data_IF_770622078388
#
_entry.id   IF_770622078388
#
_cell.length_a   1.000
_cell.length_b   1.000
_cell.length_c   1.000
_cell.angle_alpha   90.00
_cell.angle_beta   90.00
_cell.angle_gamma   90.00
#
_symmetry.space_group_name_H-M   'P 1'
#
loop_
_entity.id
_entity.type
_entity.pdbx_description
1 polymer ?
#
# COMPACT_ATOMS: atom_id res chain seq x y z
N UNK A 1 13.69 1.44 7.02
CA UNK A 1 13.96 0.87 5.43
C UNK A 1 12.89 -0.77 5.53
N UNK A 2 11.68 -0.62 6.75
CA UNK A 2 11.27 -1.98 7.29
C UNK A 2 9.74 -2.28 7.20
N UNK A 3 9.00 -1.27 5.94
CA UNK A 3 7.28 -1.63 6.08
C UNK A 3 7.21 -2.29 4.58
N UNK A 4 8.42 -2.22 4.29
CA UNK A 4 7.98 -2.58 2.62
C UNK A 4 8.17 -4.48 2.92
N UNK A 5 8.74 -4.63 3.39
CA UNK A 5 9.34 -6.46 3.54
C UNK A 5 7.87 -7.14 4.18
N UNK A 6 7.79 -6.34 5.22
CA UNK A 6 6.26 -6.67 5.88
C UNK A 6 5.06 -6.68 5.50
N UNK A 7 4.40 -5.29 4.58
CA UNK A 7 3.28 -5.78 3.49
C UNK A 7 3.63 -6.83 2.25
N UNK A 8 4.42 -7.03 1.83
CA UNK A 8 4.88 -8.03 0.62
C UNK A 8 4.48 -9.30 1.49
N UNK A 9 5.09 -9.89 2.92
CA UNK A 9 5.14 -10.92 3.78
C UNK A 9 3.13 -11.18 3.83
N UNK A 10 2.82 -9.98 4.33
CA UNK A 10 1.66 -9.85 4.37
C UNK A 10 0.63 -10.38 3.66
N UNK A 11 0.89 -9.68 2.49
CA UNK A 11 0.07 -10.24 0.72
C UNK A 11 0.19 -11.44 0.45
N UNK A 12 1.83 -12.44 0.43
CA UNK A 12 1.86 -13.81 0.22
C UNK A 12 0.76 -14.97 1.63
N UNK A 13 0.75 -14.26 2.77
CA UNK A 13 0.32 -15.32 3.43
C UNK A 13 -1.02 -14.64 3.46
N UNK A 14 -2.14 -13.94 2.94
CA UNK A 14 -3.38 -13.87 2.61
C UNK A 14 -3.71 -14.61 1.56
N UNK A 15 -2.77 -14.48 0.13
CA UNK A 15 -2.78 -15.32 -0.59
C UNK A 15 -3.15 -16.88 -0.40
N UNK A 16 -1.74 -17.10 0.10
CA UNK A 16 -1.98 -18.42 0.73
C UNK A 16 -2.99 -18.86 1.49
N UNK A 17 -3.67 -18.10 2.27
CA UNK A 17 -4.93 -18.46 3.18
C UNK A 17 -6.07 -18.63 2.38
N UNK A 18 -6.18 -17.72 1.23
CA UNK A 18 -7.71 -17.80 0.14
C UNK A 18 -7.25 -18.80 -0.56
N UNK A 19 -6.01 -19.77 -1.37
CA UNK A 19 -5.75 -21.08 -1.58
C UNK A 19 -6.15 -22.06 -0.90
N UNK A 20 -5.39 -22.54 0.36
CA UNK A 20 -6.47 -23.20 1.31
C UNK A 20 -7.73 -23.30 1.38
N UNK A 21 -8.45 -21.96 1.74
CA UNK A 21 -9.72 -22.03 2.38
C UNK A 21 -10.62 -20.83 1.02
N UNK A 22 -10.49 -21.32 -0.17
CA UNK A 22 -11.92 -21.05 -1.00
C UNK A 22 -12.98 -20.23 -0.84
N UNK A 23 -13.24 -20.82 0.68
CA UNK A 23 -15.06 -20.00 0.71
C UNK A 23 -14.76 -18.89 1.33
N UNK A 24 -13.72 -18.47 1.90
CA UNK A 24 -13.56 -17.32 1.92
C UNK A 24 -13.30 -15.91 0.88
N UNK A 25 -13.57 -16.62 -0.10
CA UNK A 25 -14.09 -15.58 -1.63
C UNK A 25 -14.65 -14.33 -1.80
N UNK A 26 -15.89 -15.18 -1.04
CA UNK A 26 -17.16 -14.50 -1.41
C UNK A 26 -17.05 -13.38 -0.52
N UNK A 27 -16.44 -13.22 0.66
CA UNK A 27 -16.16 -12.27 1.83
C UNK A 27 -15.42 -10.85 1.47
N UNK A 28 -14.57 -10.82 0.68
CA UNK A 28 -13.32 -9.83 0.35
C UNK A 28 -13.62 -8.77 0.03
N UNK A 29 -15.00 -8.62 -0.60
CA UNK A 29 -15.15 -7.28 -0.82
C UNK A 29 -16.12 -6.35 0.46
N UNK A 30 -16.60 -7.17 1.30
CA UNK A 30 -16.91 -6.81 2.81
C UNK A 30 -15.45 -6.77 3.55
N UNK A 31 -15.26 -7.53 3.66
CA UNK A 31 -13.52 -7.45 4.41
C UNK A 31 -12.74 -6.39 3.73
N UNK A 32 -12.43 -5.93 2.28
CA UNK A 32 -11.83 -5.02 1.78
C UNK A 32 -12.51 -3.45 2.24
N UNK A 33 -13.70 -3.55 2.25
CA UNK A 33 -14.24 -2.29 2.62
C UNK A 33 -14.17 -1.80 4.35
N UNK A 34 -14.46 -2.69 4.96
CA UNK A 34 -13.75 -2.94 6.54
C UNK A 34 -12.44 -2.53 6.83
N UNK A 35 -11.71 -3.12 5.66
CA UNK A 35 -10.39 -2.62 6.50
C UNK A 35 -9.99 -1.56 5.64
N UNK A 36 -10.53 -0.73 4.47
CA UNK A 36 -10.25 0.88 4.43
C UNK A 36 -10.64 1.88 5.38
N UNK A 37 -12.46 1.53 5.56
CA UNK A 37 -12.50 2.18 6.67
C UNK A 37 -11.34 2.47 8.27
N UNK A 38 -11.11 0.99 8.30
CA UNK A 38 -10.24 1.00 9.66
C UNK A 38 -9.21 1.89 9.17
N UNK A 39 -8.39 1.52 8.23
CA UNK A 39 -7.27 2.41 7.67
C UNK A 39 -7.02 3.66 7.75
N UNK A 40 -8.21 4.43 7.20
CA UNK A 40 -8.83 5.85 7.24
C UNK A 40 -8.76 5.94 8.77
N UNK A 41 -9.02 5.40 10.25
CA UNK A 41 -9.31 5.69 11.29
C UNK A 41 -7.67 5.84 12.18
N UNK A 42 -7.14 5.06 11.24
CA UNK A 42 -6.12 4.71 11.70
C UNK A 42 -4.44 5.89 11.19
N UNK A 43 -5.06 6.41 9.89
CA UNK A 43 -4.38 7.83 9.57
C UNK A 43 -4.78 9.04 10.47
N UNK A 44 -6.57 9.56 10.56
CA UNK A 44 -6.76 10.55 11.41
C UNK A 44 -6.12 10.19 12.74
N UNK A 45 -6.11 8.96 13.50
CA UNK A 45 -5.24 8.90 14.53
C UNK A 45 -4.16 9.51 14.41
N UNK A 46 -3.30 9.35 13.97
CA UNK A 46 -1.97 9.13 13.75
C UNK A 46 -1.28 10.76 13.03
N UNK A 47 -1.80 10.92 12.23
CA UNK A 47 -1.37 12.25 11.31
C UNK A 47 -2.85 13.21 11.87
N UNK A 48 -1.50 15.01 11.27
CA UNK A 48 -2.91 15.69 11.23
C UNK A 48 -4.02 15.63 10.38
N UNK A 49 -4.74 14.87 9.59
CA UNK A 49 -5.60 15.08 8.61
C UNK A 49 -6.85 14.62 8.90
N UNK A 50 -8.19 15.22 8.55
CA UNK A 50 -9.15 14.71 9.36
C UNK A 50 -9.35 13.75 7.74
N UNK A 51 -10.93 13.12 7.84
CA UNK A 51 -11.37 12.22 6.81
C UNK A 51 -11.97 13.26 5.69
N UNK A 52 -12.25 14.29 5.55
CA UNK A 52 -12.26 15.60 4.71
C UNK A 52 -11.42 15.52 3.79
N UNK A 53 -10.17 15.37 4.43
CA UNK A 53 -8.56 14.98 3.48
C UNK A 53 -8.41 14.17 2.54
N UNK A 54 -8.86 12.31 2.94
CA UNK A 54 -8.92 11.61 2.69
C UNK A 54 -9.75 10.94 1.42
N UNK A 55 -9.38 9.96 0.78
CA UNK A 55 -10.52 9.55 -0.39
C UNK A 55 -11.51 8.96 0.35
N UNK A 56 -12.63 9.07 -0.31
CA UNK A 56 -13.99 8.69 0.48
C UNK A 56 -14.09 6.76 -0.21
N UNK A 57 -13.44 6.69 -0.98
CA UNK A 57 -13.18 5.11 -1.50
C UNK A 57 -12.02 4.66 -1.60
N UNK A 58 -11.76 3.38 -1.62
CA UNK A 58 -10.48 2.91 -1.92
C UNK A 58 -10.22 3.24 -3.09
N UNK A 59 -8.45 3.55 -3.27
CA UNK A 59 -8.42 3.26 -4.49
C UNK A 59 -7.76 2.24 -5.33
N UNK A 60 -7.54 1.27 -4.59
CA UNK A 60 -6.87 0.30 -5.10
C UNK A 60 -8.06 -1.28 -5.21
N UNK A 61 -7.77 -1.79 -6.70
CA UNK A 61 -8.63 -2.72 -6.72
C UNK A 61 -8.28 -4.14 -6.30
N UNK A 62 -8.93 -4.80 -5.71
CA UNK A 62 -8.85 -6.15 -5.33
C UNK A 62 -7.27 -6.86 -6.00
N UNK A 63 -7.18 -6.89 -6.97
CA UNK A 63 -5.74 -7.39 -8.00
C UNK A 63 -4.70 -6.50 -7.21
N UNK A 64 -4.74 -5.32 -6.82
CA UNK A 64 -3.25 -4.67 -6.54
C UNK A 64 -3.57 -4.92 -5.16
N UNK A 65 -4.00 -5.01 -4.28
CA UNK A 65 -4.24 -5.28 -3.14
C UNK A 65 -3.87 -6.41 -2.49
N UNK A 66 -4.06 -7.83 -3.50
CA UNK A 66 -3.14 -9.08 -3.00
C UNK A 66 -2.36 -9.41 -3.84
N UNK A 67 -1.61 -8.50 -4.71
CA UNK A 67 -0.24 -8.28 -5.20
C UNK A 67 0.87 -8.09 -4.91
N UNK A 68 1.15 -9.12 -4.16
CA UNK A 68 2.71 -9.01 -3.77
C UNK A 68 3.82 -8.03 -3.97
N UNK A 69 4.00 -7.50 -5.89
CA UNK A 69 4.68 -7.16 -6.08
C UNK A 69 4.40 -5.37 -6.31
N UNK A 70 3.20 -5.32 -6.16
CA UNK A 70 2.23 -4.24 -6.20
C UNK A 70 2.96 -3.11 -5.26
N UNK A 71 4.06 -2.09 -5.71
CA UNK A 71 4.39 -1.13 -4.90
C UNK A 71 3.38 0.09 -5.68
N UNK A 72 3.02 1.01 -4.90
CA UNK A 72 2.47 2.18 -4.43
C UNK A 72 3.30 3.26 -5.57
N UNK A 73 2.93 3.94 -6.24
CA UNK A 73 3.72 4.74 -7.20
C UNK A 73 4.84 5.84 -7.17
N UNK A 74 4.41 6.55 -5.27
CA UNK A 74 4.94 6.83 -4.41
C UNK A 74 6.86 6.48 -4.92
N UNK A 75 7.03 5.15 -4.65
CA UNK A 75 8.05 4.23 -4.97
C UNK A 75 9.18 4.73 -5.95
N UNK A 76 7.98 4.54 -7.33
CA UNK A 76 8.60 4.98 -8.89
C UNK A 76 9.23 6.21 -9.10
N UNK A 77 9.02 7.33 -8.36
CA UNK A 77 9.59 8.35 -8.43
C UNK A 77 10.99 8.44 -7.71
N UNK A 78 11.66 7.73 -7.04
CA UNK A 78 12.79 7.46 -6.70
C UNK A 78 13.94 6.48 -7.47
N UNK A 79 13.46 5.65 -8.15
CA UNK A 79 14.23 4.87 -9.01
C UNK A 79 14.60 5.26 -9.90
N UNK A 80 13.68 6.37 -10.98
CA UNK A 80 14.16 6.91 -11.67
C UNK A 80 15.58 8.21 -11.82
N UNK A 81 15.29 8.29 -10.47
CA UNK A 81 16.42 9.62 -10.03
C UNK A 81 17.56 9.16 -9.35
N UNK A 82 18.15 8.24 -8.92
CA UNK A 82 19.37 8.27 -8.89
C UNK A 82 20.55 7.22 -10.15
N UNK A 83 19.74 7.70 -11.36
CA UNK A 83 20.35 7.51 -12.63
C UNK A 83 20.72 8.70 -13.45
N UNK A 84 21.30 10.18 -12.77
CA UNK A 84 22.11 11.08 -13.10
C UNK A 84 23.17 11.51 -11.83
N UNK A 85 24.21 11.77 -12.25
CA UNK A 85 25.38 12.04 -11.43
C UNK A 85 25.57 13.55 -12.18
N UNK A 86 25.25 14.73 -11.41
CA UNK A 86 25.76 15.73 -11.46
C UNK A 86 25.33 15.85 -9.60
N UNK A 87 26.43 15.62 -9.07
CA UNK A 87 26.88 16.56 -8.11
C UNK A 87 27.18 17.80 -8.34
N UNK A 88 26.57 18.90 -8.54
CA UNK A 88 27.47 20.53 -8.51
C UNK A 88 28.78 20.01 -8.18
N UNK A 89 29.87 20.33 -8.79
CA UNK A 89 31.16 20.85 -8.12
C UNK A 89 30.97 22.43 -7.55
N UNK A 90 32.01 22.04 -6.78
CA UNK A 90 31.57 23.57 -5.54
C UNK A 90 32.83 23.67 -6.11
N UNK A 91 32.80 25.22 -7.09
CA UNK A 91 33.89 25.43 -7.12
C UNK A 91 33.87 27.16 -6.26
N UNK A 92 34.72 27.74 -5.67
CA UNK A 92 34.92 28.42 -4.72
C UNK A 92 34.54 28.15 -2.73
#
# INVERSE_FOLDING_TARGET
METLLTIREQRREILQLLKERPSLKPYLTEAIANAYEAGLDLVVKKTPLDYSDLPKNCPYTSEQLFDPEYVTPFRNSYRSRVASPRCPQRND
#
